data_IF_146635952059
#
_entry.id   IF_146635952059
#
_cell.length_a   1.000
_cell.length_b   1.000
_cell.length_c   1.000
_cell.angle_alpha   90.00
_cell.angle_beta   90.00
_cell.angle_gamma   90.00
#
_symmetry.space_group_name_H-M   'P 1'
#
loop_
_entity.id
_entity.type
_entity.pdbx_description
1 polymer ?
#
# COMPACT_ATOMS: atom_id res chain seq x y z
N UNK A 1 2.59 -3.98 -22.14
CA UNK A 1 2.64 -2.72 -21.06
C UNK A 1 1.26 -2.25 -20.50
N UNK A 2 0.73 -2.96 -19.72
CA UNK A 2 -0.52 -2.43 -18.92
C UNK A 2 -0.30 -1.16 -17.73
N UNK A 3 -1.14 -0.57 -17.76
CA UNK A 3 -1.29 1.06 -16.87
C UNK A 3 -2.76 0.39 -16.39
N UNK A 4 -2.99 0.55 -15.13
CA UNK A 4 -3.77 0.12 -14.38
C UNK A 4 -4.15 1.52 -13.17
N UNK A 5 -4.91 2.36 -13.14
CA UNK A 5 -5.11 3.29 -12.30
C UNK A 5 -5.84 2.91 -10.85
N UNK A 6 -5.28 3.04 -9.73
CA UNK A 6 -6.19 2.55 -8.39
C UNK A 6 -6.24 3.68 -7.71
N UNK A 7 -6.12 5.31 -8.49
CA UNK A 7 -6.57 6.12 -7.45
C UNK A 7 -6.40 7.18 -8.78
N UNK A 8 -7.01 8.55 -8.97
CA UNK A 8 -6.82 9.44 -9.52
C UNK A 8 -7.92 10.86 -9.00
N UNK A 9 -7.77 10.92 -7.77
CA UNK A 9 -8.09 12.14 -6.73
C UNK A 9 -6.71 12.89 -6.19
N UNK A 10 -6.98 14.31 -5.77
CA UNK A 10 -5.86 14.81 -4.83
C UNK A 10 -6.58 14.20 -4.02
N UNK A 11 -5.54 15.15 -2.48
CA UNK A 11 -5.23 14.71 -1.30
C UNK A 11 -6.83 14.47 -0.41
N UNK A 12 -7.72 15.40 -0.51
CA UNK A 12 -8.93 15.42 -0.11
C UNK A 12 -9.91 14.13 -0.57
N UNK A 13 -9.85 13.60 -1.69
CA UNK A 13 -10.52 12.16 -2.52
C UNK A 13 -11.39 12.94 -2.96
N UNK A 14 -12.39 12.15 -3.64
CA UNK A 14 -13.39 12.52 -4.44
C UNK A 14 -14.56 11.50 -3.84
N UNK A 15 -15.74 12.06 -3.73
CA UNK A 15 -16.51 13.16 -2.93
C UNK A 15 -15.39 13.67 -1.58
N UNK A 16 -15.12 14.62 -1.67
CA UNK A 16 -14.25 15.50 -0.41
C UNK A 16 -15.11 14.64 1.02
N UNK A 17 -14.51 14.59 2.40
CA UNK A 17 -15.14 14.23 3.29
C UNK A 17 -15.85 14.90 3.77
N UNK A 18 -15.22 15.98 3.83
CA UNK A 18 -15.72 17.22 4.64
C UNK A 18 -17.14 18.06 4.10
N UNK A 19 -17.22 18.08 3.00
CA UNK A 19 -17.50 18.62 1.45
C UNK A 19 -19.42 18.46 0.88
N UNK A 20 -20.14 19.71 1.31
CA UNK A 20 -21.34 19.14 0.72
C UNK A 20 -21.81 20.26 -0.78
N UNK A 21 -20.82 20.25 -1.32
CA UNK A 21 -21.26 21.23 -2.48
C UNK A 21 -22.05 19.84 -3.30
N UNK A 22 -22.81 20.41 -4.47
CA UNK A 22 -23.79 19.47 -5.34
C UNK A 22 -23.31 18.03 -6.25
N UNK A 23 -21.70 18.52 -6.47
CA UNK A 23 -20.97 17.27 -6.80
C UNK A 23 -20.70 16.49 -5.95
N UNK A 24 -20.02 16.67 -4.61
CA UNK A 24 -19.89 15.31 -3.76
C UNK A 24 -21.02 14.90 -3.15
N UNK A 25 -21.95 15.69 -3.43
CA UNK A 25 -23.51 15.16 -2.67
C UNK A 25 -23.92 14.21 -3.72
N UNK A 26 -23.89 14.49 -5.03
CA UNK A 26 -24.01 13.63 -6.23
C UNK A 26 -22.94 12.01 -6.11
N UNK A 27 -21.55 12.19 -6.12
CA UNK A 27 -21.05 11.39 -5.81
C UNK A 27 -21.18 10.28 -4.88
N UNK A 28 -21.71 10.94 -3.89
CA UNK A 28 -22.35 10.52 -2.51
C UNK A 28 -23.26 9.17 -2.75
N UNK A 29 -24.54 10.07 -3.54
CA UNK A 29 -25.46 8.90 -3.97
C UNK A 29 -25.09 7.96 -5.08
N UNK A 30 -24.35 8.23 -5.87
CA UNK A 30 -24.30 7.57 -7.12
C UNK A 30 -23.38 6.33 -7.19
N UNK A 31 -22.15 6.97 -6.14
CA UNK A 31 -21.13 5.88 -6.14
C UNK A 31 -20.31 5.25 -7.47
N UNK A 32 -19.88 4.74 -7.21
CA UNK A 32 -19.48 3.59 -8.21
C UNK A 32 -17.77 4.91 -9.03
N UNK A 33 -17.59 5.07 -10.45
CA UNK A 33 -17.02 6.04 -11.15
C UNK A 33 -16.76 7.56 -10.03
N UNK A 34 -18.08 7.76 -9.68
CA UNK A 34 -17.56 8.84 -8.94
C UNK A 34 -17.09 8.83 -7.34
N UNK A 35 -16.26 8.07 -7.13
CA UNK A 35 -16.05 7.84 -5.75
C UNK A 35 -13.97 7.60 -6.27
N UNK A 36 -13.64 8.23 -5.77
CA UNK A 36 -12.17 8.77 -6.51
C UNK A 36 -11.22 8.28 -5.43
N UNK A 37 -10.40 7.73 -5.75
CA UNK A 37 -9.14 7.27 -4.44
C UNK A 37 -7.76 8.08 -5.11
N UNK A 38 -6.77 8.64 -3.20
CA UNK A 38 -5.83 9.06 -3.85
C UNK A 38 -4.61 9.11 -5.16
N UNK A 39 -4.35 9.42 -5.58
CA UNK A 39 -3.23 9.16 -6.85
C UNK A 39 -2.33 8.54 -7.07
N UNK A 40 -2.47 7.01 -7.59
CA UNK A 40 -1.87 5.66 -7.77
C UNK A 40 -1.81 4.70 -8.93
N UNK A 41 -0.62 4.24 -9.33
CA UNK A 41 -1.15 3.21 -10.49
C UNK A 41 -0.30 2.51 -10.48
N UNK A 42 -0.38 1.18 -10.99
CA UNK A 42 0.41 0.15 -11.43
C UNK A 42 0.42 -0.04 -12.64
N UNK A 43 1.69 -0.34 -13.06
CA UNK A 43 2.15 -0.60 -14.24
C UNK A 43 2.51 -2.49 -14.22
N UNK A 44 2.01 -3.06 -15.33
CA UNK A 44 2.46 -4.71 -15.38
C UNK A 44 1.89 -4.74 -13.82
N UNK A 45 2.58 -5.49 -13.35
CA UNK A 45 2.05 -6.12 -11.93
C UNK A 45 3.35 -5.63 -10.71
N UNK A 46 4.13 -4.97 -10.98
CA UNK A 46 5.99 -4.91 -10.39
C UNK A 46 6.32 -3.76 -10.54
N UNK A 47 5.85 -2.84 -11.15
CA UNK A 47 6.09 -1.46 -10.86
C UNK A 47 5.07 -0.01 -10.55
N UNK A 48 5.30 0.21 -9.25
CA UNK A 48 3.91 0.92 -8.50
C UNK A 48 4.58 2.71 -8.70
N UNK A 49 3.47 3.21 -9.23
CA UNK A 49 3.66 4.78 -9.08
C UNK A 49 2.84 5.51 -8.31
N UNK A 50 3.26 6.19 -7.14
CA UNK A 50 3.23 6.42 -5.40
C UNK A 50 2.54 5.43 -5.03
N UNK A 51 2.57 5.77 -3.91
CA UNK A 51 2.03 4.81 -2.43
C UNK A 51 0.94 5.41 -1.58
N UNK A 52 -0.15 5.53 -2.07
CA UNK A 52 -1.18 6.37 -1.44
C UNK A 52 -1.76 5.86 -0.24
N UNK A 53 -2.17 6.41 0.97
CA UNK A 53 -2.76 6.20 2.09
C UNK A 53 -3.99 5.55 1.88
N UNK A 54 -4.43 5.45 0.09
CA UNK A 54 -5.79 4.26 -0.22
C UNK A 54 -5.51 3.26 -0.86
N UNK A 55 -4.09 2.68 -0.60
CA UNK A 55 -3.67 1.78 -1.87
C UNK A 55 -4.24 0.39 -1.33
N UNK A 56 -4.70 0.13 -0.10
CA UNK A 56 -5.04 -0.95 0.80
C UNK A 56 -6.12 -1.20 -0.11
N UNK A 57 -7.22 0.09 0.28
CA UNK A 57 -8.99 -0.24 -0.46
C UNK A 57 -8.66 -0.25 -1.94
N UNK A 58 -7.94 0.25 -2.40
CA UNK A 58 -7.73 0.24 -4.15
C UNK A 58 -7.37 -0.94 -4.68
N UNK A 59 -6.01 -1.32 -3.90
CA UNK A 59 -5.77 -2.75 -4.43
C UNK A 59 -6.78 -3.94 -4.60
N UNK A 60 -7.62 -3.86 -3.24
CA UNK A 60 -8.51 -4.94 -2.72
C UNK A 60 -9.51 -4.69 -4.57
N UNK A 61 -10.52 -3.42 -4.28
CA UNK A 61 -11.21 -2.70 -5.01
C UNK A 61 -11.01 -3.44 -6.73
N UNK A 62 -9.76 -3.17 -6.76
CA UNK A 62 -9.39 -3.31 -8.27
C UNK A 62 -9.08 -4.70 -8.32
N UNK A 63 -8.84 -5.80 -7.53
CA UNK A 63 -8.54 -6.73 -7.23
C UNK A 63 -6.95 -7.26 -7.97
N UNK A 64 -6.17 -6.19 -7.60
CA UNK A 64 -4.58 -5.87 -8.35
C UNK A 64 -3.90 -6.30 -6.50
N UNK A 65 -3.00 -7.39 -7.23
CA UNK A 65 -1.67 -8.15 -5.97
C UNK A 65 -0.54 -7.41 -6.54
N UNK A 66 -0.40 -6.05 -5.05
CA UNK A 66 0.57 -6.05 -4.97
C UNK A 66 1.47 -6.31 -3.85
N UNK A 67 1.37 -7.95 -4.15
CA UNK A 67 2.63 -8.37 -3.44
C UNK A 67 3.85 -8.29 -4.30
N UNK A 68 4.01 -8.77 -5.57
CA UNK A 68 4.97 -8.39 -6.99
C UNK A 68 5.18 -7.45 -7.14
N UNK A 69 5.29 -6.06 -6.52
CA UNK A 69 5.69 -4.73 -6.80
C UNK A 69 7.01 -5.07 -6.34
N UNK A 70 8.05 -4.66 -7.25
CA UNK A 70 9.40 -4.69 -6.93
C UNK A 70 10.14 -3.56 -6.90
N UNK A 71 9.18 -2.67 -7.90
CA UNK A 71 9.87 -0.95 -7.80
C UNK A 71 9.02 0.05 -7.18
N UNK A 72 9.15 0.88 -6.43
CA UNK A 72 8.23 2.04 -6.43
C UNK A 72 8.81 3.25 -7.01
N UNK A 73 7.89 4.17 -7.59
CA UNK A 73 8.44 5.64 -7.82
C UNK A 73 7.03 6.57 -7.19
N UNK A 74 7.69 7.28 -6.39
CA UNK A 74 7.43 8.65 -5.86
C UNK A 74 7.85 9.31 -6.71
N UNK A 75 6.57 10.43 -6.88
CA UNK A 75 6.65 11.61 -7.63
C UNK A 75 6.79 12.61 -6.40
N UNK A 76 6.00 12.50 -5.01
CA UNK A 76 6.58 13.57 -4.33
C UNK A 76 5.95 13.01 -2.85
N UNK A 77 6.51 13.59 -1.47
CA UNK A 77 6.23 13.48 -0.20
C UNK A 77 5.20 13.78 0.49
N UNK A 78 3.89 13.85 -0.04
CA UNK A 78 2.96 14.43 0.47
C UNK A 78 2.01 12.96 0.89
N UNK A 79 1.09 12.89 1.71
CA UNK A 79 0.56 11.88 2.14
C UNK A 79 -0.19 11.02 1.34
N UNK A 80 -0.97 12.09 0.87
CA UNK A 80 -1.67 11.18 -0.71
C UNK A 80 -1.06 10.40 -1.58
N UNK A 81 0.24 10.51 -2.14
CA UNK A 81 1.33 10.36 -3.08
C UNK A 81 1.95 9.46 -2.26
N UNK A 82 2.75 9.06 -1.03
CA UNK A 82 3.93 8.50 -0.16
C UNK A 82 3.07 8.43 1.21
N UNK A 83 2.35 7.10 1.44
CA UNK A 83 2.18 6.93 3.09
C UNK A 83 3.17 6.13 3.08
N UNK A 84 4.24 6.22 3.81
CA UNK A 84 5.42 5.66 4.46
C UNK A 84 4.56 3.96 5.78
N UNK A 85 3.92 4.04 6.21
CA UNK A 85 3.32 3.70 6.67
C UNK A 85 2.92 2.23 6.02
N UNK A 86 2.40 2.21 4.65
CA UNK A 86 2.99 1.08 4.11
C UNK A 86 3.52 -0.02 4.09
N UNK A 87 5.28 0.87 3.66
CA UNK A 87 5.89 0.63 4.12
C UNK A 87 6.64 -0.57 5.43
N UNK A 88 6.05 -0.04 6.52
CA UNK A 88 6.70 -0.43 8.25
C UNK A 88 5.26 -1.73 7.81
N UNK A 89 4.42 -1.88 7.68
CA UNK A 89 3.78 -3.14 7.21
C UNK A 89 3.91 -4.25 6.78
N UNK A 90 4.63 -3.70 4.69
CA UNK A 90 5.57 -4.56 4.08
C UNK A 90 6.61 -4.96 4.54
N UNK A 91 7.46 -4.79 5.78
CA UNK A 91 8.64 -4.52 5.76
C UNK A 91 8.11 -6.35 7.05
N UNK A 92 6.83 -6.54 8.01
CA UNK A 92 6.25 -7.59 8.40
C UNK A 92 5.70 -8.83 7.16
N UNK A 93 5.75 -8.38 6.23
CA UNK A 93 5.53 -9.63 5.33
C UNK A 93 7.00 -10.53 4.98
N UNK A 94 6.52 -11.51 5.09
CA UNK A 94 7.86 -12.25 5.18
C UNK A 94 8.40 -12.13 3.90
N UNK A 95 9.71 -12.19 4.19
CA UNK A 95 11.28 -11.77 2.79
C UNK A 95 11.50 -13.13 2.22
N UNK A 96 11.95 -12.99 1.27
CA UNK A 96 12.61 -14.02 0.35
C UNK A 96 14.14 -14.55 1.24
N UNK A 97 14.69 -13.66 1.72
CA UNK A 97 15.92 -14.28 1.96
C UNK A 97 15.92 -14.79 3.57
N UNK A 98 14.50 -15.19 3.87
CA UNK A 98 14.46 -16.13 5.33
C UNK A 98 14.89 -14.66 6.45
N UNK A 99 14.82 -13.88 6.32
CA UNK A 99 14.85 -12.45 7.55
C UNK A 99 14.35 -13.03 8.88
N UNK A 100 14.81 -12.39 10.40
CA UNK A 100 14.18 -12.40 11.67
C UNK A 100 13.15 -12.19 11.93
N UNK A 101 12.36 -11.48 10.74
CA UNK A 101 10.74 -11.40 10.83
C UNK A 101 9.98 -12.27 10.53
N UNK A 102 10.15 -13.00 9.51
CA UNK A 102 9.35 -14.26 9.36
C UNK A 102 9.63 -15.53 9.97
N UNK A 103 11.00 -15.52 10.52
CA UNK A 103 11.25 -16.58 11.88
C UNK A 103 10.25 -16.15 13.13
N UNK A 104 10.18 -14.74 13.15
CA UNK A 104 8.88 -14.50 14.44
C UNK A 104 8.12 -14.98 14.18
N UNK A 105 7.21 -14.82 12.83
CA UNK A 105 5.89 -14.76 12.65
C UNK A 105 5.74 -16.54 12.92
N UNK A 106 6.80 -17.29 12.64
CA UNK A 106 6.71 -18.79 12.75
C UNK A 106 6.70 -19.20 13.92
N UNK A 107 7.73 -18.28 14.67
CA UNK A 107 7.72 -18.89 15.76
C UNK A 107 6.55 -18.68 16.84
N UNK A 108 5.89 -17.40 16.22
CA UNK A 108 4.51 -16.74 17.16
C UNK A 108 3.11 -18.44 16.46
N UNK A 109 3.63 -18.51 15.39
CA UNK A 109 2.39 -19.79 14.71
C UNK A 109 3.06 -21.21 15.59
N UNK A 110 3.72 -21.67 15.85
CA UNK A 110 4.21 -22.44 16.54
C UNK A 110 3.81 -22.53 18.15
N UNK A 111 3.47 -21.14 18.47
CA UNK A 111 4.03 -21.00 20.13
C UNK A 111 2.11 -21.03 20.55
N UNK A 112 1.37 -20.20 19.22
CA UNK A 112 0.13 -19.68 19.86
C UNK A 112 -1.19 -20.23 18.80
N UNK A 113 -0.69 -21.35 18.08
CA UNK A 113 -1.80 -22.35 17.02
C UNK A 113 -2.91 -21.31 16.04
N UNK A 114 -3.45 -21.97 15.26
CA UNK A 114 -3.78 -21.48 14.04
C UNK A 114 -4.77 -20.66 14.49
N UNK A 115 -5.52 -20.79 15.89
CA UNK A 115 -6.85 -19.81 16.10
C UNK A 115 -6.42 -18.16 16.54
N UNK A 116 -4.96 -18.20 16.36
CA UNK A 116 -4.64 -16.55 17.13
C UNK A 116 -4.79 -15.69 16.09
N UNK A 117 -5.19 -14.77 16.01
CA UNK A 117 -5.05 -13.87 14.85
C UNK A 117 -3.59 -13.55 14.15
N UNK A 118 -2.93 -13.60 14.91
CA UNK A 118 -1.29 -13.00 14.34
C UNK A 118 -0.88 -14.65 13.71
N UNK A 119 -1.17 -15.99 14.07
CA UNK A 119 -1.39 -16.86 13.68
C UNK A 119 -1.64 -16.96 12.03
N UNK A 120 -3.29 -16.11 12.05
CA UNK A 120 -3.31 -16.34 10.09
C UNK A 120 -1.98 -16.06 9.14
N UNK A 121 -0.96 -15.30 9.76
CA UNK A 121 -0.03 -15.47 9.14
C UNK A 121 1.10 -16.30 9.52
N UNK A 122 0.75 -17.59 9.46
CA UNK A 122 1.78 -18.66 9.29
C UNK A 122 2.25 -19.02 8.04
N UNK A 123 2.98 -20.12 8.27
CA UNK A 123 4.03 -20.36 6.72
C UNK A 123 3.38 -20.80 5.45
N UNK A 124 2.31 -20.45 5.01
CA UNK A 124 1.72 -20.36 3.95
C UNK A 124 1.99 -18.77 3.30
N UNK A 125 2.73 -18.02 3.91
CA UNK A 125 3.17 -16.36 3.29
C UNK A 125 3.73 -16.39 2.17
N UNK A 126 3.83 -16.10 0.45
CA UNK A 126 4.57 -16.24 -0.41
C UNK A 126 5.71 -14.78 0.17
N UNK A 127 6.70 -14.77 0.20
CA UNK A 127 7.74 -14.23 0.84
C UNK A 127 7.50 -13.13 -0.90
N UNK A 128 7.47 -11.54 -0.09
CA UNK A 128 7.55 -10.30 -1.19
C UNK A 128 8.66 -10.12 -1.59
N UNK A 129 8.87 -9.74 -2.98
CA UNK A 129 10.50 -9.57 -3.59
C UNK A 129 11.14 -8.27 -2.66
N UNK A 130 12.69 -7.96 -2.74
CA UNK A 130 12.65 -6.61 -2.15
C UNK A 130 12.00 -5.67 -3.19
N UNK A 131 11.95 -4.79 -2.38
CA UNK A 131 11.11 -3.16 -3.20
C UNK A 131 12.57 -2.10 -3.35
N UNK A 132 12.77 -1.73 -4.50
CA UNK A 132 13.82 -0.69 -4.98
C UNK A 132 12.87 0.39 -4.92
N UNK A 133 13.25 1.88 -4.31
CA UNK A 133 12.31 3.11 -4.22
C UNK A 133 13.19 4.18 -5.03
N UNK A 134 12.44 4.76 -5.80
CA UNK A 134 12.99 5.88 -5.98
C UNK A 134 12.00 7.08 -6.02
N UNK A 135 12.73 8.56 -5.41
CA UNK A 135 11.97 9.69 -5.65
C UNK A 135 12.49 10.66 -5.30
N UNK A 136 11.97 11.39 -4.71
CA UNK A 136 13.41 13.26 -4.53
C UNK A 136 13.81 12.96 -3.22
N UNK A 137 14.66 13.25 -3.25
CA UNK A 137 15.48 13.16 -1.39
C UNK A 137 14.28 13.35 -0.39
N UNK A 138 13.29 14.44 -0.26
CA UNK A 138 12.40 14.50 0.81
C UNK A 138 11.36 13.60 0.69
N UNK A 139 11.40 12.22 0.16
CA UNK A 139 11.10 10.77 0.31
C UNK A 139 11.79 10.15 0.71
N UNK A 140 12.97 10.31 0.25
CA UNK A 140 13.86 9.35 1.33
C UNK A 140 14.10 9.40 2.83
N UNK A 141 14.23 11.04 2.95
CA UNK A 141 14.40 11.92 4.33
C UNK A 141 13.01 11.00 5.07
N UNK A 142 11.53 10.98 4.29
CA UNK A 142 10.25 10.20 5.54
C UNK A 142 11.14 9.10 5.70
N UNK A 143 11.60 8.31 4.51
CA UNK A 143 11.95 6.79 4.82
C UNK A 143 12.81 6.71 5.82
N UNK A 144 13.99 7.76 6.45
CA UNK A 144 15.09 7.42 7.27
C UNK A 144 15.20 7.83 8.57
N UNK A 145 13.59 9.17 8.58
CA UNK A 145 13.32 8.92 9.58
C UNK A 145 12.37 7.90 10.45
N UNK A 146 11.68 7.59 9.65
CA UNK A 146 11.00 6.14 9.96
C UNK A 146 11.76 4.83 10.50
N UNK A 147 11.62 5.00 11.82
CA UNK A 147 13.19 3.42 12.34
C UNK A 147 12.43 1.90 12.28
N UNK A 148 10.97 2.19 11.68
CA UNK A 148 10.24 0.95 11.54
C UNK A 148 10.33 0.30 9.60
N UNK A 149 11.33 1.40 9.00
CA UNK A 149 11.17 1.12 7.71
C UNK A 149 12.99 0.54 7.42
N UNK A 150 13.39 -0.94 6.99
CA UNK A 150 14.57 -1.41 6.92
C UNK A 150 14.79 -1.23 5.76
#
# INVERSE_FOLDING_TARGET
>A
MKLTFLGTSAGESYPALWCHCPNCEYARQHGGRNIRRNSCALVDSDLLLDLSNHIFDSALRFQQDITRVTTLLVTHNHRDHFDSQHLVWRNQAWRQDGTARGKMVEASWEKDGPENCMSMMGPRFTPVPFLDIYGHESVMDVIRQNERID
#
